data_IF_746799369760
#
_entry.id   IF_746799369760
#
_cell.length_a   1.000
_cell.length_b   1.000
_cell.length_c   1.000
_cell.angle_alpha   90.00
_cell.angle_beta   90.00
_cell.angle_gamma   90.00
#
_symmetry.space_group_name_H-M   'P 1'
#
loop_
_entity.id
_entity.type
_entity.pdbx_description
1 polymer ?
#
# COMPACT_ATOMS: atom_id res chain seq x y z
N UNK A 1 -32.48 22.59 5.19
CA UNK A 1 -31.21 22.32 4.76
C UNK A 1 -30.59 20.92 5.09
N UNK A 2 -30.52 19.79 4.33
CA UNK A 2 -29.49 19.20 4.64
C UNK A 2 -28.48 19.48 4.63
N UNK A 3 -27.42 19.58 5.95
CA UNK A 3 -25.50 19.68 5.86
C UNK A 3 -25.31 19.08 4.83
N UNK A 4 -24.66 19.57 3.89
CA UNK A 4 -23.75 18.88 2.91
C UNK A 4 -22.18 17.77 4.04
N UNK A 5 -22.82 16.79 4.07
CA UNK A 5 -21.44 15.85 4.81
C UNK A 5 -20.67 15.83 3.84
N UNK A 6 -19.42 16.58 4.29
CA UNK A 6 -18.19 16.25 3.59
C UNK A 6 -17.73 14.98 3.49
N UNK A 7 -17.49 14.57 2.76
CA UNK A 7 -17.70 13.24 2.40
C UNK A 7 -15.76 12.72 2.98
N UNK A 8 -15.25 12.25 3.70
CA UNK A 8 -13.63 11.89 4.80
C UNK A 8 -13.14 12.57 3.17
N UNK A 9 -12.32 13.76 3.43
CA UNK A 9 -11.20 14.14 2.02
C UNK A 9 -9.80 13.15 2.54
N UNK A 10 -9.85 12.07 2.28
CA UNK A 10 -8.59 10.97 2.45
C UNK A 10 -7.83 11.41 1.04
N UNK A 11 -6.60 11.04 0.80
CA UNK A 11 -5.49 11.19 -0.19
C UNK A 11 -4.75 11.96 0.45
N UNK A 12 -4.54 12.38 1.49
CA UNK A 12 -3.24 13.07 2.36
C UNK A 12 -2.02 12.22 2.19
N UNK A 13 -2.38 10.85 2.38
CA UNK A 13 -1.21 9.94 2.37
C UNK A 13 -0.17 9.81 3.29
N UNK A 14 -0.40 10.24 4.57
CA UNK A 14 0.22 10.98 5.62
C UNK A 14 1.04 9.59 6.41
N UNK A 15 2.53 9.70 6.04
CA UNK A 15 3.49 8.50 6.34
C UNK A 15 3.90 8.55 7.25
N UNK A 16 4.27 7.41 7.92
CA UNK A 16 4.97 6.66 8.95
C UNK A 16 5.94 6.07 8.93
N UNK A 17 7.33 5.69 9.21
CA UNK A 17 8.38 4.50 9.14
C UNK A 17 8.72 4.12 10.35
N UNK A 18 8.99 2.92 9.41
CA UNK A 18 9.11 1.94 10.86
C UNK A 18 10.53 1.14 10.06
N UNK A 19 11.28 1.36 11.48
CA UNK A 19 12.55 1.39 10.85
C UNK A 19 13.13 0.02 11.67
N UNK A 20 12.29 -0.68 12.49
CA UNK A 20 12.65 -1.81 13.41
C UNK A 20 12.52 -2.65 13.28
N UNK A 21 10.99 -3.25 12.45
CA UNK A 21 10.38 -4.27 12.08
C UNK A 21 9.99 -4.64 10.48
N UNK A 22 9.54 -5.74 10.42
CA UNK A 22 8.87 -6.37 9.26
C UNK A 22 9.61 -5.57 7.92
N UNK A 23 11.28 -5.18 7.85
CA UNK A 23 11.31 -4.64 6.80
C UNK A 23 11.28 -5.21 5.58
N UNK A 24 10.91 -5.35 4.35
CA UNK A 24 10.77 -5.89 3.10
C UNK A 24 11.94 -5.18 2.25
N UNK A 25 12.95 -5.87 1.49
CA UNK A 25 13.91 -5.68 0.70
C UNK A 25 13.48 -4.54 -0.22
N UNK A 26 14.26 -3.12 -0.59
CA UNK A 26 14.02 -1.70 -1.29
C UNK A 26 13.72 -2.66 -2.65
N UNK A 27 14.38 -3.97 -3.24
CA UNK A 27 14.23 -3.85 -4.39
C UNK A 27 12.81 -4.60 -4.54
N UNK A 28 12.98 -5.72 -3.76
CA UNK A 28 11.31 -6.30 -3.64
C UNK A 28 10.01 -5.54 -4.06
N UNK A 29 10.45 -4.70 -2.92
CA UNK A 29 9.20 -3.42 -3.28
C UNK A 29 9.24 -2.56 -4.50
N UNK A 30 10.16 -2.11 -5.05
CA UNK A 30 10.87 -2.08 -5.85
C UNK A 30 9.86 -2.95 -7.61
N UNK A 31 10.48 -3.83 -7.65
CA UNK A 31 9.09 -4.93 -8.41
C UNK A 31 7.86 -4.70 -8.54
N UNK A 32 7.83 -4.69 -7.07
CA UNK A 32 6.35 -4.77 -6.91
C UNK A 32 5.64 -3.86 -7.32
N UNK A 33 6.00 -2.58 -7.04
CA UNK A 33 5.52 -1.02 -7.91
C UNK A 33 5.70 -1.03 -8.97
N UNK A 34 6.62 -1.95 -9.75
CA UNK A 34 6.70 -1.44 -11.35
C UNK A 34 5.36 -2.38 -12.07
N UNK A 35 4.92 -3.82 -11.01
CA UNK A 35 3.71 -4.36 -11.53
C UNK A 35 2.70 -3.40 -11.44
N UNK A 36 2.61 -2.63 -10.67
CA UNK A 36 1.18 -1.83 -9.63
C UNK A 36 1.60 -0.84 -11.14
N UNK A 37 2.39 -0.37 -11.76
CA UNK A 37 2.28 0.52 -12.57
C UNK A 37 2.15 0.20 -14.27
N UNK A 38 2.21 -1.26 -14.13
CA UNK A 38 2.13 -2.42 -15.61
C UNK A 38 0.72 -1.62 -15.92
N UNK A 39 0.78 -1.60 -17.54
CA UNK A 39 -0.46 -1.12 -18.04
C UNK A 39 -1.51 -2.11 -18.36
N UNK A 40 -1.04 -3.49 -18.04
CA UNK A 40 -1.71 -4.69 -17.95
C UNK A 40 -2.71 -5.22 -16.93
N UNK A 41 -1.56 -4.82 -15.62
CA UNK A 41 -2.26 -5.14 -14.80
C UNK A 41 -3.36 -4.39 -13.98
N UNK A 42 -2.69 -3.37 -14.20
CA UNK A 42 -3.12 -1.82 -13.33
C UNK A 42 -4.48 -1.53 -13.36
N UNK A 43 -5.13 -2.01 -14.02
CA UNK A 43 -6.53 -1.93 -14.23
C UNK A 43 -7.21 -3.54 -13.61
N UNK A 44 -6.76 -4.18 -13.21
CA UNK A 44 -7.35 -5.70 -12.72
C UNK A 44 -7.62 -5.30 -11.25
N UNK A 45 -8.94 -5.90 -10.71
CA UNK A 45 -9.78 -5.60 -10.21
C UNK A 45 -9.21 -6.56 -8.41
N UNK A 46 -8.97 -5.91 -7.53
CA UNK A 46 -8.43 -6.77 -6.47
C UNK A 46 -9.23 -7.26 -5.10
N UNK A 47 -10.59 -7.05 -5.60
CA UNK A 47 -12.01 -6.87 -4.61
C UNK A 47 -11.49 -8.12 -3.58
N UNK A 48 -12.07 -8.00 -2.27
CA UNK A 48 -12.18 -8.88 -1.24
C UNK A 48 -10.93 -9.75 -0.46
N UNK A 49 -9.79 -9.08 -1.23
CA UNK A 49 -8.51 -9.55 0.05
C UNK A 49 -8.16 -7.95 0.37
N UNK A 50 -7.03 -7.98 1.59
CA UNK A 50 -6.70 -6.53 2.33
C UNK A 50 -4.89 -6.58 2.36
N UNK A 51 -4.44 -7.56 1.13
CA UNK A 51 -3.05 -7.62 0.79
C UNK A 51 -2.81 -7.58 -0.71
N UNK A 52 -1.79 -7.10 -1.25
CA UNK A 52 -1.35 -7.86 -2.46
C UNK A 52 0.44 -7.81 -2.00
N UNK A 53 0.72 -8.95 -2.66
CA UNK A 53 2.37 -9.09 -2.60
C UNK A 53 3.21 -9.43 -4.00
N UNK A 54 4.22 -9.29 -3.48
CA UNK A 54 5.28 -10.27 -4.69
C UNK A 54 6.55 -10.50 -3.63
N UNK A 55 6.85 -12.10 -4.12
CA UNK A 55 7.97 -12.81 -3.56
C UNK A 55 8.65 -12.88 -4.37
N UNK A 56 9.87 -12.58 -4.37
CA UNK A 56 11.01 -12.72 -5.04
C UNK A 56 11.35 -14.46 -5.02
N UNK A 57 12.37 -14.81 -5.95
CA UNK A 57 12.79 -16.21 -6.26
C UNK A 57 13.72 -16.78 -5.04
N UNK A 58 14.24 -15.51 -4.24
CA UNK A 58 15.26 -15.72 -3.40
C UNK A 58 14.64 -15.44 -1.68
N UNK A 59 13.36 -15.91 -1.74
CA UNK A 59 12.27 -15.90 -0.64
C UNK A 59 12.15 -14.15 -0.20
N UNK A 60 13.11 -13.14 -0.82
CA UNK A 60 12.09 -11.99 -0.36
C UNK A 60 11.02 -11.66 -0.58
N UNK A 61 10.21 -11.18 0.32
CA UNK A 61 8.77 -10.61 0.13
C UNK A 61 8.68 -9.34 0.30
N UNK A 62 7.39 -8.66 -0.22
CA UNK A 62 7.37 -7.20 0.03
C UNK A 62 5.97 -7.36 -0.43
N UNK A 63 4.82 -6.70 0.78
CA UNK A 63 3.59 -6.66 0.48
C UNK A 63 2.67 -4.91 1.06
N UNK A 64 2.35 -5.06 -0.36
CA UNK A 64 1.03 -3.62 0.55
C UNK A 64 -0.23 -4.24 1.07
N UNK A 65 -0.31 -3.86 2.29
CA UNK A 65 -1.76 -4.42 3.21
C UNK A 65 -2.63 -3.09 3.48
N UNK A 66 -3.80 -3.20 3.61
CA UNK A 66 -4.65 -2.11 3.65
C UNK A 66 -5.63 -2.38 4.74
N UNK A 67 -6.00 -1.80 5.43
CA UNK A 67 -6.89 -1.66 6.95
C UNK A 67 -8.34 -2.51 6.79
N UNK A 68 -8.79 -2.13 5.34
CA UNK A 68 -10.45 -2.40 5.56
C UNK A 68 -10.79 -2.98 3.93
N UNK A 69 -11.74 -3.90 3.75
CA UNK A 69 -12.14 -4.42 2.64
C UNK A 69 -12.57 -3.35 2.13
N UNK A 70 -11.86 -3.13 0.60
CA UNK A 70 -12.23 -2.55 -0.25
C UNK A 70 -13.34 -2.68 -1.52
N UNK A 71 -14.60 -2.80 -2.11
CA UNK A 71 -15.06 -2.99 -3.42
C UNK A 71 -14.32 -2.01 -4.51
N UNK A 72 -14.45 -2.74 -5.86
CA UNK A 72 -13.61 -1.80 -6.60
C UNK A 72 -12.59 -1.46 -6.72
N UNK A 73 -11.57 -1.95 -6.00
CA UNK A 73 -9.97 -1.72 -5.82
C UNK A 73 -9.32 -2.39 -7.19
N UNK A 74 -8.76 -1.28 -7.25
CA UNK A 74 -7.90 -2.03 -8.76
C UNK A 74 -6.63 -1.65 -8.00
N UNK A 75 -5.63 -2.42 -9.13
CA UNK A 75 -4.48 -2.49 -8.64
C UNK A 75 -3.42 -1.27 -8.18
N UNK A 76 -3.50 -0.24 -10.10
CA UNK A 76 -3.33 0.82 -9.34
C UNK A 76 -3.78 1.72 -8.56
N UNK A 77 -4.62 1.73 -7.59
CA UNK A 77 -4.81 2.10 -6.61
C UNK A 77 -4.18 2.39 -5.88
N UNK A 78 -3.22 1.21 -5.19
CA UNK A 78 -2.36 0.77 -4.15
C UNK A 78 -1.41 2.05 -4.65
N UNK A 79 -0.82 2.24 -5.77
CA UNK A 79 0.64 2.66 -6.54
C UNK A 79 1.50 4.07 -5.20
N UNK A 80 -0.17 5.24 -5.32
CA UNK A 80 0.20 6.79 -5.28
C UNK A 80 0.89 6.02 -3.24
N UNK A 81 0.32 5.87 -2.42
CA UNK A 81 1.15 5.53 -1.31
C UNK A 81 2.35 4.77 -0.63
N UNK A 82 2.20 3.42 -1.82
CA UNK A 82 3.17 3.11 -1.36
C UNK A 82 4.12 3.85 -1.96
N UNK A 83 4.34 3.89 -3.04
CA UNK A 83 5.08 5.51 -3.84
C UNK A 83 5.75 6.12 -2.84
N UNK A 84 4.89 6.62 -2.06
CA UNK A 84 5.52 7.67 -1.03
C UNK A 84 6.39 7.08 0.30
N UNK A 85 5.61 5.83 0.79
CA UNK A 85 6.11 4.97 1.45
C UNK A 85 7.89 4.68 1.26
N UNK A 86 7.89 4.16 -0.37
CA UNK A 86 8.80 4.13 -0.72
C UNK A 86 9.90 4.94 -0.79
N UNK A 87 9.11 6.34 -0.69
CA UNK A 87 10.96 7.38 -1.22
C UNK A 87 10.67 8.00 0.61
N UNK A 88 10.07 7.88 1.64
CA UNK A 88 10.41 8.51 2.61
C UNK A 88 11.20 7.27 3.25
N UNK A 89 10.41 5.88 3.14
CA UNK A 89 10.93 4.90 4.53
C UNK A 89 12.26 3.76 3.99
N UNK A 90 12.28 3.80 2.81
CA UNK A 90 14.02 2.89 2.28
C UNK A 90 14.64 3.95 2.86
N UNK A 91 15.16 2.67 3.71
CA UNK A 91 16.74 2.74 4.32
C UNK A 91 17.43 1.87 4.48
N UNK A 92 18.83 1.77 4.31
CA UNK A 92 19.90 0.78 4.11
C UNK A 92 19.14 -0.48 3.03
N UNK A 93 18.78 -0.01 2.35
CA UNK A 93 18.22 -1.39 1.16
C UNK A 93 16.80 -2.07 1.48
N UNK A 94 15.84 -1.14 2.88
CA UNK A 94 14.87 -1.89 3.16
C UNK A 94 13.90 -0.83 3.83
N UNK A 95 12.71 -1.05 3.48
CA UNK A 95 11.43 -0.48 3.73
C UNK A 95 10.18 -0.88 4.85
N UNK A 96 9.77 -0.26 5.37
CA UNK A 96 8.97 -0.43 6.02
C UNK A 96 8.13 0.91 6.39
N UNK A 97 6.99 0.55 6.71
CA UNK A 97 6.04 2.24 6.61
C UNK A 97 4.59 1.93 6.63
N UNK A 98 3.61 2.57 7.30
CA UNK A 98 2.20 2.91 7.01
C UNK A 98 2.12 3.95 6.89
N UNK A 99 0.91 4.50 5.83
CA UNK A 99 0.24 5.88 5.13
C UNK A 99 -1.20 5.60 5.70
N UNK A 100 -1.80 6.43 6.92
CA UNK A 100 -2.96 6.89 6.76
C UNK A 100 -3.39 7.44 5.70
N UNK A 101 -4.67 7.74 6.09
CA UNK A 101 -5.91 9.10 5.05
C UNK A 101 -5.60 8.78 3.59
N UNK A 102 -5.49 6.87 3.41
CA UNK A 102 -5.33 6.54 1.83
C UNK A 102 -6.51 6.28 1.64
N UNK A 103 -6.95 7.07 0.39
CA UNK A 103 -7.98 6.46 -0.61
C UNK A 103 -8.09 5.71 -1.83
N UNK A 104 -8.82 4.29 -1.38
CA UNK A 104 -8.50 3.38 -2.13
C UNK A 104 -10.21 3.06 -2.71
N UNK A 105 -10.13 3.41 -4.05
CA UNK A 105 -11.71 3.59 -4.51
C UNK A 105 -12.88 4.21 -3.91
N UNK A 106 -12.49 5.26 -2.79
CA UNK A 106 -13.40 6.28 -2.18
C UNK A 106 -13.50 5.81 -0.68
N UNK A 107 -12.49 4.61 -0.24
CA UNK A 107 -12.97 3.90 1.06
C UNK A 107 -11.47 4.87 1.72
N UNK A 108 -11.77 5.41 2.77
CA UNK A 108 -10.42 5.77 3.64
C UNK A 108 -10.12 4.61 4.54
N UNK A 109 -8.86 4.89 4.44
CA UNK A 109 -8.14 3.73 5.00
C UNK A 109 -6.82 3.48 5.52
N UNK A 110 -6.09 2.93 6.13
CA UNK A 110 -4.65 2.74 6.10
C UNK A 110 -3.94 1.95 5.82
N UNK A 111 -2.62 2.46 4.37
CA UNK A 111 -2.30 1.01 3.98
C UNK A 111 -0.62 1.23 4.30
N UNK A 112 -0.35 -0.28 4.05
CA UNK A 112 1.53 -0.38 5.11
C UNK A 112 1.87 -1.02 3.99
N UNK A 113 2.98 -0.67 3.80
CA UNK A 113 4.36 -1.19 3.05
C UNK A 113 5.18 -2.35 3.86
N UNK A 114 5.51 -3.38 3.63
CA UNK A 114 5.95 -4.31 4.71
C UNK A 114 6.50 -5.91 4.01
N UNK A 115 7.89 -6.36 4.74
CA UNK A 115 7.64 -7.82 4.41
C UNK A 115 6.47 -8.55 5.02
N UNK A 116 5.70 -8.60 5.60
CA UNK A 116 4.09 -9.38 5.83
C UNK A 116 2.97 -9.02 4.98
N UNK A 117 1.99 -9.58 4.93
CA UNK A 117 0.77 -9.87 4.24
C UNK A 117 -0.26 -8.67 5.24
N UNK A 118 -0.06 -9.21 7.32
CA UNK A 118 -1.01 -8.39 7.76
C UNK A 118 0.05 -7.15 8.50
N UNK A 119 0.54 -6.34 7.26
CA UNK A 119 0.99 -5.43 7.90
C UNK A 119 0.39 -4.16 8.31
N UNK A 120 -1.18 -4.00 7.84
CA UNK A 120 -1.95 -2.97 8.63
C UNK A 120 -2.98 -4.01 9.75
N UNK A 121 -2.34 -4.96 9.84
CA UNK A 121 -3.49 -5.66 11.26
C UNK A 121 -2.56 -5.51 12.61
N UNK A 122 -3.37 -5.18 13.46
CA UNK A 122 -2.80 -4.98 14.53
C UNK A 122 -2.47 -6.39 15.08
#
# INVERSE_FOLDING_TARGET
TPSPHLAPRCGSNIVTCDFASYRAPAAVCGRLMDILGDPATRITEIGGVTAQCYTASDGGKCCISWSRRVAGLRVEMLFGAAVEMMRQCARDGRVSGMAMDVDLAGVCTVQCLSGREGGCRE
#
